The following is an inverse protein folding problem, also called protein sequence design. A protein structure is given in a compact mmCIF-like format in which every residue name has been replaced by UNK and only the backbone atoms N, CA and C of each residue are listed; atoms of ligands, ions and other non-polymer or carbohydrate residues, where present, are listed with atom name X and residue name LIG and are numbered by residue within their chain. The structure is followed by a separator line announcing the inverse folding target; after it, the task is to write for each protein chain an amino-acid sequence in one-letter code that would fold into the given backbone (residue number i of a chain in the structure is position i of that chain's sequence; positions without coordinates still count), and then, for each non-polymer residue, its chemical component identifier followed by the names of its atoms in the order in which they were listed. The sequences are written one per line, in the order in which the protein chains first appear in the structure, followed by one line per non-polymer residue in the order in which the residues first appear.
data_IF_677613578027
#
_entry.id   IF_677613578027
#
_cell.length_a   1.000
_cell.length_b   1.000
_cell.length_c   1.000
_cell.angle_alpha   90.00
_cell.angle_beta   90.00
_cell.angle_gamma   90.00
#
_symmetry.space_group_name_H-M   'P 1'
#
loop_
_entity.id
_entity.type
_entity.pdbx_description
1 polymer ?
#
# COMPACT_ATOMS: atom_id res chain seq x y z
N UNK A 1 8.70 2.79 26.93
CA UNK A 1 9.16 2.01 25.97
C UNK A 1 7.96 2.60 24.51
N UNK A 2 9.07 3.33 23.67
CA UNK A 2 7.83 3.42 22.77
C UNK A 2 7.80 2.68 21.26
N UNK A 3 6.98 1.30 20.79
CA UNK A 3 6.98 0.58 20.39
C UNK A 3 7.51 1.33 18.82
N UNK A 4 8.80 0.61 18.65
CA UNK A 4 9.67 0.97 17.47
C UNK A 4 9.70 0.05 16.49
N UNK A 5 8.35 -0.52 16.65
CA UNK A 5 8.43 -1.54 15.46
C UNK A 5 8.24 -0.84 13.91
N UNK A 6 9.15 -0.65 12.83
CA UNK A 6 9.09 0.54 12.06
C UNK A 6 8.05 -0.54 11.11
N UNK A 7 7.60 0.42 10.84
CA UNK A 7 6.35 -0.07 9.91
C UNK A 7 7.00 -0.27 8.56
N UNK A 8 5.66 -0.86 7.51
CA UNK A 8 6.29 -1.50 6.43
C UNK A 8 7.08 -0.23 5.47
N UNK A 9 8.53 -1.00 5.11
CA UNK A 9 9.33 -0.10 4.16
C UNK A 9 8.98 0.24 2.72
N UNK A 10 9.35 1.16 2.14
CA UNK A 10 8.51 1.41 0.99
C UNK A 10 8.78 0.81 -0.16
N UNK A 11 9.96 -0.29 0.28
CA UNK A 11 9.43 -1.35 -1.08
C UNK A 11 8.43 -2.56 -0.82
N UNK A 12 8.11 -3.28 0.66
CA UNK A 12 7.20 -3.59 1.12
C UNK A 12 5.92 -2.95 0.79
N UNK A 13 5.53 -1.72 0.91
CA UNK A 13 4.21 -0.76 0.26
C UNK A 13 4.34 -1.24 -1.13
N UNK A 14 5.41 -0.77 -1.53
CA UNK A 14 4.79 -0.42 -3.14
C UNK A 14 4.64 -2.26 -3.48
N UNK A 15 5.18 -3.67 -3.36
CA UNK A 15 4.99 -4.65 -3.63
C UNK A 15 3.62 -5.03 -3.03
N UNK A 16 3.19 -4.75 -1.55
CA UNK A 16 1.70 -4.70 -1.24
C UNK A 16 0.85 -3.97 -2.22
N UNK A 17 0.88 -2.84 -2.87
CA UNK A 17 0.05 -2.22 -3.62
C UNK A 17 0.11 -2.98 -4.96
N UNK A 18 1.32 -3.67 -5.53
CA UNK A 18 0.67 -4.38 -6.74
C UNK A 18 0.25 -5.73 -6.69
N UNK A 19 0.16 -6.26 -5.32
CA UNK A 19 -0.32 -7.54 -5.19
C UNK A 19 -2.06 -7.29 -4.78
N UNK A 20 -2.05 -6.00 -4.34
CA UNK A 20 -3.41 -5.81 -4.78
C UNK A 20 -4.20 -5.37 -5.67
N UNK A 21 -3.50 -4.67 -6.79
CA UNK A 21 -4.03 -4.16 -7.49
C UNK A 21 -4.17 -5.48 -8.80
N UNK A 22 -3.20 -6.50 -8.75
CA UNK A 22 -3.41 -8.44 -9.03
C UNK A 22 -4.52 -8.63 -8.12
N UNK A 23 -5.16 -8.75 -7.35
CA UNK A 23 -6.15 -9.23 -6.77
C UNK A 23 -7.53 -8.58 -7.12
N UNK A 24 -7.47 -7.13 -7.59
CA UNK A 24 -8.47 -6.63 -8.22
C UNK A 24 -9.26 -6.89 -9.26
N UNK A 25 -7.40 -7.23 -10.14
CA UNK A 25 -7.66 -7.67 -11.12
C UNK A 25 -8.71 -8.67 -11.48
N UNK A 26 -7.96 -9.82 -10.39
CA UNK A 26 -9.06 -11.23 -10.55
C UNK A 26 -10.18 -10.80 -9.97
N UNK A 27 -10.68 -9.76 -8.72
CA UNK A 27 -12.29 -9.21 -8.57
C UNK A 27 -13.17 -9.10 -9.69
N UNK A 28 -12.25 -8.57 -10.31
CA UNK A 28 -13.06 -8.51 -12.14
C UNK A 28 -12.97 -9.52 -12.69
N UNK A 29 -12.91 -10.60 -12.45
CA UNK A 29 -13.35 -11.93 -12.83
C UNK A 29 -14.29 -12.91 -11.60
N UNK A 30 -13.65 -12.44 -10.85
CA UNK A 30 -14.30 -13.49 -9.30
C UNK A 30 -14.99 -12.17 -8.71
N UNK A 31 -16.72 -12.60 -8.87
CA UNK A 31 -17.63 -11.75 -7.79
C UNK A 31 -17.54 -11.74 -6.50
N UNK A 32 -16.81 -13.16 -5.68
CA UNK A 32 -16.66 -13.46 -4.80
C UNK A 32 -15.68 -12.54 -3.75
N UNK A 33 -14.68 -11.79 -4.56
CA UNK A 33 -14.24 -11.41 -3.36
C UNK A 33 -14.39 -9.31 -3.59
N UNK A 34 -14.39 -8.88 -2.18
CA UNK A 34 -14.88 -7.55 -1.69
C UNK A 34 -14.18 -6.62 -2.63
N UNK A 35 -14.42 -6.01 -3.95
CA UNK A 35 -13.74 -5.42 -4.93
C UNK A 35 -13.73 -3.69 -3.95
N UNK A 36 -14.61 -3.32 -3.00
CA UNK A 36 -14.76 -2.16 -2.21
C UNK A 36 -13.67 -2.55 -1.13
N UNK A 37 -13.50 -3.63 -0.54
CA UNK A 37 -12.43 -3.20 0.53
C UNK A 37 -11.09 -3.10 -0.33
N UNK A 38 -10.36 -3.90 -1.76
CA UNK A 38 -9.54 -3.77 -2.22
C UNK A 38 -9.33 -2.38 -2.79
N UNK A 39 -10.33 -1.29 -2.83
CA UNK A 39 -10.10 -0.08 -3.29
C UNK A 39 -9.62 0.71 -2.07
N UNK A 40 -10.36 0.41 -1.13
CA UNK A 40 -10.15 1.08 0.33
C UNK A 40 -8.36 0.79 0.55
N UNK A 41 -7.73 -0.19 0.22
CA UNK A 41 -6.40 -0.46 0.75
C UNK A 41 -6.13 -0.15 -0.02
N UNK A 42 -5.84 0.05 -1.40
CA UNK A 42 -5.19 0.77 -2.41
C UNK A 42 -5.18 2.23 -2.02
N UNK A 43 -6.16 2.70 -1.87
CA UNK A 43 -6.10 3.97 -1.42
C UNK A 43 -5.10 4.32 -0.13
N UNK A 44 -4.99 3.70 0.73
CA UNK A 44 -4.64 3.65 2.45
C UNK A 44 -3.05 3.59 1.86
N UNK A 45 -2.62 2.46 0.65
CA UNK A 45 -1.29 2.13 0.68
C UNK A 45 -0.93 3.03 -0.22
N UNK A 46 -1.97 3.48 -0.99
CA UNK A 46 -0.87 4.93 -2.07
C UNK A 46 -1.03 6.06 -1.29
N UNK A 47 -1.39 6.21 -0.23
CA UNK A 47 -1.59 7.27 1.06
C UNK A 47 0.27 7.23 1.31
N UNK A 48 0.03 5.59 1.96
CA UNK A 48 1.48 5.57 2.89
C UNK A 48 2.71 5.87 2.26
N UNK A 49 2.70 5.25 1.01
CA UNK A 49 3.70 5.28 -0.40
C UNK A 49 4.22 6.71 -0.33
N UNK A 50 2.68 7.74 -0.49
CA UNK A 50 3.42 9.27 -0.93
C UNK A 50 4.30 9.40 0.30
N UNK A 51 3.48 9.59 1.40
CA UNK A 51 3.85 9.90 3.04
C UNK A 51 5.63 9.71 3.03
N UNK A 52 6.24 8.53 2.84
CA UNK A 52 7.24 7.88 2.69
C UNK A 52 8.14 8.47 1.45
N UNK A 53 7.87 8.78 0.57
CA UNK A 53 8.48 8.79 -0.74
C UNK A 53 8.84 10.82 -0.21
N UNK A 54 7.76 11.22 0.02
CA UNK A 54 8.44 12.56 0.79
C UNK A 54 9.10 12.49 2.22
N UNK A 55 8.88 12.20 2.87
CA UNK A 55 9.94 11.90 4.23
C UNK A 55 11.38 11.29 3.38
N UNK A 56 11.69 10.24 2.60
CA UNK A 56 12.72 10.28 2.28
C UNK A 56 13.54 11.14 1.22
N UNK A 57 12.38 11.86 0.22
CA UNK A 57 12.86 13.26 -0.29
C UNK A 57 13.38 14.47 0.48
N UNK A 58 12.94 14.23 1.70
CA UNK A 58 13.05 15.51 2.56
C UNK A 58 14.15 15.00 3.56
N UNK A 59 15.24 13.81 3.55
CA UNK A 59 16.53 13.35 4.08
C UNK A 59 17.30 13.20 2.63
N UNK A 60 16.94 13.15 1.73
CA UNK A 60 17.88 13.26 0.38
C UNK A 60 18.58 14.75 0.15
N UNK A 61 17.96 15.87 1.07
CA UNK A 61 17.84 17.19 0.08
C UNK A 61 18.87 17.78 1.50
#
# INVERSE_FOLDING_TARGET
MTDTTPGPSLAELKDLYRSTCDRLDAADADNSLDKRALYKELKKLQYEISMKEVERAAQDA
#
